data_IF_530166665461
#
_entry.id   IF_530166665461
#
_cell.length_a   1.000
_cell.length_b   1.000
_cell.length_c   1.000
_cell.angle_alpha   90.00
_cell.angle_beta   90.00
_cell.angle_gamma   90.00
#
_symmetry.space_group_name_H-M   'P 1'
#
loop_
_entity.id
_entity.type
_entity.pdbx_description
1 polymer ?
#
# COMPACT_ATOMS: atom_id res chain seq x y z
N UNK A 1 -8.95 5.22 -20.84
CA UNK A 1 -10.30 4.04 -22.09
C UNK A 1 -11.13 3.48 -21.34
N UNK A 2 -12.42 3.88 -21.67
CA UNK A 2 -13.59 3.43 -20.88
C UNK A 2 -13.88 1.93 -21.49
N UNK A 3 -13.57 0.56 -20.42
CA UNK A 3 -13.64 -0.88 -20.89
C UNK A 3 -14.88 -1.26 -21.33
N UNK A 4 -15.05 -2.13 -22.14
CA UNK A 4 -16.06 -2.99 -22.36
C UNK A 4 -16.35 -3.44 -21.46
N UNK A 5 -17.86 -3.60 -20.81
CA UNK A 5 -18.31 -4.53 -19.84
C UNK A 5 -18.08 -5.99 -20.14
N UNK A 6 -17.09 -6.31 -18.99
CA UNK A 6 -16.46 -7.79 -19.03
C UNK A 6 -17.52 -8.98 -19.57
N UNK A 7 -17.54 -9.75 -20.26
CA UNK A 7 -18.79 -10.74 -20.32
C UNK A 7 -18.88 -11.70 -18.93
N UNK A 8 -20.32 -11.22 -18.55
CA UNK A 8 -20.53 -11.94 -17.27
C UNK A 8 -19.95 -13.68 -17.63
N UNK A 9 -19.72 -14.50 -18.05
CA UNK A 9 -19.04 -15.67 -18.15
C UNK A 9 -17.74 -15.35 -17.89
N UNK A 10 -16.93 -15.02 -18.39
CA UNK A 10 -15.93 -14.30 -17.53
C UNK A 10 -15.69 -14.41 -16.38
N UNK A 11 -16.45 -13.15 -15.61
CA UNK A 11 -16.21 -12.95 -14.42
C UNK A 11 -16.85 -14.20 -13.47
N UNK A 12 -17.70 -14.88 -14.06
CA UNK A 12 -18.33 -16.19 -13.27
C UNK A 12 -16.85 -16.83 -12.60
N UNK A 13 -16.62 -17.58 -14.14
CA UNK A 13 -14.99 -18.29 -14.21
C UNK A 13 -14.46 -17.33 -13.46
N UNK A 14 -13.83 -16.16 -13.09
CA UNK A 14 -13.01 -15.65 -12.10
C UNK A 14 -13.36 -15.83 -10.63
N UNK A 15 -14.70 -15.34 -10.69
CA UNK A 15 -15.40 -15.93 -9.30
C UNK A 15 -14.71 -17.24 -8.90
N UNK A 16 -14.97 -18.50 -9.74
CA UNK A 16 -14.92 -19.97 -8.97
C UNK A 16 -12.98 -19.91 -8.81
N UNK A 17 -12.30 -19.58 -9.53
CA UNK A 17 -11.00 -19.34 -9.62
C UNK A 17 -10.58 -18.81 -8.16
N UNK A 18 -10.86 -17.52 -7.74
CA UNK A 18 -10.95 -17.52 -6.39
C UNK A 18 -11.28 -18.02 -5.14
N UNK A 19 -12.31 -18.14 -5.28
CA UNK A 19 -13.12 -19.35 -4.37
C UNK A 19 -12.39 -20.59 -4.40
N UNK A 20 -12.38 -20.96 -5.42
CA UNK A 20 -11.72 -22.56 -5.32
C UNK A 20 -10.09 -22.99 -5.17
N UNK A 21 -8.96 -21.57 -5.71
CA UNK A 21 -7.86 -21.52 -5.90
C UNK A 21 -6.90 -20.78 -5.20
N UNK A 22 -5.78 -20.76 -5.14
CA UNK A 22 -4.38 -19.76 -4.15
C UNK A 22 -3.86 -19.16 -5.58
N UNK A 23 -4.03 -19.31 -6.91
CA UNK A 23 -3.88 -18.16 -8.11
C UNK A 23 -3.71 -17.05 -7.87
N UNK A 24 -2.37 -16.43 -7.67
CA UNK A 24 -2.32 -14.75 -7.88
C UNK A 24 -3.55 -14.50 -9.09
N UNK A 25 -3.85 -13.03 -9.19
CA UNK A 25 -4.89 -12.28 -10.24
C UNK A 25 -3.97 -11.88 -11.56
N UNK A 26 -2.83 -12.49 -11.47
CA UNK A 26 -1.92 -12.02 -12.68
C UNK A 26 -2.14 -13.64 -13.20
N UNK A 27 -2.52 -14.66 -13.32
CA UNK A 27 -2.56 -15.89 -13.18
C UNK A 27 -3.87 -15.94 -13.75
N UNK A 28 -4.98 -15.71 -12.95
CA UNK A 28 -6.56 -15.81 -13.48
C UNK A 28 -6.53 -15.01 -14.54
N UNK A 29 -5.58 -13.80 -14.46
CA UNK A 29 -6.07 -12.81 -15.95
C UNK A 29 -5.30 -13.18 -17.03
N UNK A 30 -4.72 -14.19 -16.88
CA UNK A 30 -3.99 -15.21 -18.13
C UNK A 30 -4.97 -15.79 -18.32
N UNK A 31 -5.65 -16.91 -17.84
CA UNK A 31 -6.56 -17.72 -18.22
C UNK A 31 -7.79 -17.37 -18.43
N UNK A 32 -8.33 -16.06 -18.08
CA UNK A 32 -9.43 -15.60 -18.15
C UNK A 32 -9.50 -14.38 -19.37
N UNK A 33 -8.51 -13.68 -19.44
CA UNK A 33 -8.52 -12.66 -19.86
C UNK A 33 -8.91 -11.62 -19.60
N UNK A 34 -9.70 -11.69 -18.57
CA UNK A 34 -10.38 -10.58 -17.25
C UNK A 34 -8.82 -9.34 -17.28
N UNK A 35 -8.87 -8.47 -17.15
CA UNK A 35 -7.52 -7.43 -16.66
C UNK A 35 -7.54 -7.53 -15.05
N UNK A 36 -6.20 -7.37 -14.31
CA UNK A 36 -6.24 -7.69 -12.99
C UNK A 36 -6.56 -6.30 -12.43
N UNK A 37 -6.77 -5.30 -12.93
CA UNK A 37 -7.26 -4.01 -12.17
C UNK A 37 -9.08 -4.58 -11.84
N UNK A 38 -9.53 -5.17 -12.86
CA UNK A 38 -10.98 -5.73 -12.84
C UNK A 38 -11.33 -6.69 -11.68
N UNK A 39 -10.79 -7.43 -11.84
CA UNK A 39 -10.82 -8.67 -10.74
C UNK A 39 -10.44 -7.97 -9.49
N UNK A 40 -9.24 -7.16 -9.31
CA UNK A 40 -8.87 -6.86 -7.77
C UNK A 40 -10.32 -5.77 -7.54
N UNK A 41 -10.97 -5.30 -8.73
CA UNK A 41 -11.97 -4.25 -8.14
C UNK A 41 -13.53 -5.27 -7.87
N UNK A 42 -13.64 -6.20 -8.45
CA UNK A 42 -14.67 -6.43 -8.18
C UNK A 42 -14.32 -7.66 -6.97
N UNK A 43 -12.71 -8.40 -6.33
CA UNK A 43 -12.93 -9.13 -4.85
C UNK A 43 -13.77 -7.99 -4.11
N UNK A 44 -12.86 -6.54 -4.42
CA UNK A 44 -13.35 -5.80 -3.12
C UNK A 44 -15.15 -5.48 -3.39
N UNK A 45 -15.32 -5.24 -4.23
CA UNK A 45 -16.75 -4.69 -3.93
C UNK A 45 -17.67 -5.72 -3.69
N UNK A 46 -17.32 -7.20 -4.29
CA UNK A 46 -18.36 -8.24 -4.56
C UNK A 46 -17.90 -9.15 -3.41
N UNK A 47 -17.01 -8.86 -2.47
CA UNK A 47 -16.58 -9.77 -1.24
C UNK A 47 -16.28 -10.97 -1.55
N UNK A 48 -15.37 -11.49 -2.77
CA UNK A 48 -14.95 -12.25 -2.87
C UNK A 48 -13.88 -12.64 -2.11
N UNK A 49 -14.53 -14.43 -1.43
CA UNK A 49 -13.64 -14.52 -0.36
C UNK A 49 -12.37 -15.88 -0.86
N UNK A 50 -11.44 -15.77 -1.11
CA UNK A 50 -10.68 -17.12 -1.39
C UNK A 50 -10.38 -17.72 0.38
N UNK A 51 -10.11 -19.35 0.01
CA UNK A 51 -9.97 -20.49 1.14
C UNK A 51 -8.55 -19.83 1.49
N UNK A 52 -9.22 -19.76 3.01
CA UNK A 52 -8.24 -19.22 4.12
C UNK A 52 -7.20 -20.65 4.27
N UNK A 53 -6.08 -20.68 3.76
CA UNK A 53 -4.96 -21.60 4.31
C UNK A 53 -3.93 -22.09 2.79
N UNK A 54 -4.91 -21.14 1.53
CA UNK A 54 -3.90 -21.07 0.39
C UNK A 54 -2.59 -20.73 0.46
N UNK A 55 -1.70 -20.89 -0.35
CA UNK A 55 0.14 -20.73 -0.25
C UNK A 55 -0.54 -19.04 -0.70
N UNK A 56 -0.52 -18.33 0.29
CA UNK A 56 0.41 -16.89 0.02
C UNK A 56 1.45 -17.00 -0.84
N UNK A 57 1.26 -16.23 -2.19
CA UNK A 57 2.73 -15.91 -3.27
C UNK A 57 3.73 -15.11 -1.92
N UNK A 58 5.19 -15.43 -2.46
CA UNK A 58 5.56 -14.98 -1.51
C UNK A 58 5.32 -13.54 -2.00
N UNK A 59 6.12 -12.57 -0.88
CA UNK A 59 6.05 -11.22 -1.41
C UNK A 59 6.99 -10.99 -2.27
N UNK A 60 6.76 -9.80 -3.60
CA UNK A 60 7.67 -9.81 -4.25
C UNK A 60 8.90 -8.79 -3.19
N UNK A 61 10.17 -8.53 -4.52
CA UNK A 61 11.39 -8.12 -3.61
C UNK A 61 10.91 -6.41 -3.22
N UNK A 62 9.83 -6.20 -3.74
CA UNK A 62 9.62 -4.62 -3.64
C UNK A 62 8.17 -4.42 -2.11
N UNK A 63 7.86 -5.78 -2.26
CA UNK A 63 6.89 -5.94 -1.16
C UNK A 63 7.81 -6.31 0.13
N UNK A 64 8.99 -7.29 0.21
CA UNK A 64 9.79 -7.43 1.11
C UNK A 64 10.42 -6.42 2.28
N UNK A 65 10.90 -5.43 0.74
CA UNK A 65 11.23 -4.15 1.19
C UNK A 65 10.54 -3.40 1.92
N UNK A 66 9.10 -2.95 1.49
CA UNK A 66 7.94 -2.32 1.69
C UNK A 66 7.59 -2.78 3.38
N UNK A 67 7.94 -3.93 4.17
CA UNK A 67 7.63 -4.44 4.99
C UNK A 67 8.65 -4.18 5.87
N UNK A 68 9.59 -4.82 5.53
CA UNK A 68 10.81 -4.07 6.26
C UNK A 68 11.08 -3.23 6.81
N UNK A 69 10.91 -2.06 6.10
CA UNK A 69 10.82 -0.62 5.97
C UNK A 69 9.84 -0.15 7.32
N UNK A 70 8.53 -0.95 7.16
CA UNK A 70 7.26 -0.29 8.06
C UNK A 70 7.56 -1.08 9.22
N UNK A 71 8.10 -2.18 9.65
CA UNK A 71 8.98 -2.51 10.53
C UNK A 71 10.12 -1.79 11.23
N UNK A 72 11.01 -1.20 10.23
CA UNK A 72 11.67 -0.37 10.85
C UNK A 72 11.51 1.28 11.42
N UNK A 73 9.95 1.89 10.68
CA UNK A 73 9.59 2.81 10.62
C UNK A 73 8.67 2.44 12.58
N UNK A 74 8.17 1.69 12.58
CA UNK A 74 6.87 1.14 14.21
C UNK A 74 8.55 1.13 14.91
N UNK A 75 9.47 0.59 14.87
CA UNK A 75 10.73 0.28 15.84
C UNK A 75 10.76 1.90 16.12
N UNK A 76 11.17 3.02 14.97
CA UNK A 76 12.07 4.27 15.36
C UNK A 76 10.56 5.04 15.90
N UNK A 77 9.31 4.71 15.63
CA UNK A 77 8.09 5.87 16.29
C UNK A 77 8.19 4.91 17.79
N UNK A 78 8.37 4.11 18.23
CA UNK A 78 8.03 3.43 19.86
C UNK A 78 9.45 4.06 20.48
N UNK A 79 10.26 3.94 20.07
CA UNK A 79 11.66 4.61 20.64
C UNK A 79 11.28 6.05 20.67
N UNK A 80 10.77 6.58 19.76
CA UNK A 80 10.39 8.46 19.93
C UNK A 80 9.76 8.52 21.08
N UNK A 81 8.80 7.90 20.75
CA UNK A 81 7.20 7.81 21.68
C UNK A 81 8.30 7.66 23.71
N UNK A 82 8.90 6.54 23.40
CA UNK A 82 9.49 6.36 24.80
C UNK A 82 10.85 7.12 25.36
N UNK A 83 10.78 8.19 24.77
CA UNK A 83 11.99 9.46 24.44
C UNK A 83 10.87 10.33 24.95
N UNK A 84 10.37 11.03 24.32
CA UNK A 84 9.28 11.67 25.03
C UNK A 84 9.05 11.65 26.42
N UNK A 85 8.11 10.77 26.75
CA UNK A 85 7.59 10.39 27.61
C UNK A 85 8.81 10.13 29.00
N UNK A 86 9.74 9.65 28.69
CA UNK A 86 10.75 9.80 29.42
C UNK A 86 11.25 11.49 29.83
N UNK A 87 11.04 12.50 28.77
CA UNK A 87 11.77 14.11 28.82
C UNK A 87 10.23 14.79 29.86
N UNK A 88 9.35 14.06 29.44
CA UNK A 88 7.78 14.74 30.12
C UNK A 88 7.88 13.92 31.90
N UNK A 89 8.39 13.18 32.30
CA UNK A 89 8.51 12.61 33.43
C UNK A 89 9.73 13.50 34.73
N UNK A 90 10.79 13.46 33.37
CA UNK A 90 11.89 14.42 33.86
C UNK A 90 11.80 16.47 33.98
N UNK A 91 11.78 16.49 35.30
CA UNK A 91 11.50 18.09 35.77
C UNK A 91 12.89 18.55 35.31
N UNK A 92 13.85 18.18 35.15
CA UNK A 92 15.03 19.32 34.80
C UNK A 92 14.93 18.83 33.05
N UNK A 93 14.08 18.54 32.13
CA UNK A 93 14.59 18.35 30.51
C UNK A 93 14.25 19.26 30.36
N UNK A 94 15.22 19.74 28.95
CA UNK A 94 15.86 20.75 28.59
C UNK A 94 14.87 20.75 27.06
N UNK A 95 14.77 22.41 26.93
CA UNK A 95 13.97 22.12 25.28
C UNK A 95 14.32 21.56 24.17
N UNK A 96 16.19 21.37 24.39
CA UNK A 96 17.10 20.96 23.39
C UNK A 96 16.78 19.38 23.25
N UNK A 97 16.44 18.39 24.20
CA UNK A 97 16.22 17.44 24.62
C UNK A 97 14.64 16.75 23.67
N UNK A 98 13.55 17.86 24.23
CA UNK A 98 12.49 17.80 23.48
C UNK A 98 12.46 18.39 22.04
N UNK A 99 13.26 18.65 21.35
CA UNK A 99 13.54 19.09 19.84
C UNK A 99 14.14 18.35 19.05
N UNK A 100 14.91 17.35 19.76
CA UNK A 100 15.70 16.05 19.57
C UNK A 100 14.72 14.82 19.67
N UNK A 101 13.46 14.70 20.52
CA UNK A 101 13.11 13.67 20.45
C UNK A 101 11.82 13.56 19.00
N UNK A 102 11.54 14.60 18.75
CA UNK A 102 10.42 15.39 18.06
C UNK A 102 10.84 15.19 16.69
N UNK A 103 12.43 15.63 15.95
CA UNK A 103 13.17 15.15 15.24
C UNK A 103 13.20 13.51 14.48
N UNK A 104 13.45 12.55 15.74
CA UNK A 104 12.97 11.27 15.77
C UNK A 104 11.89 11.18 14.67
N UNK A 105 10.73 11.49 16.22
CA UNK A 105 9.55 11.07 15.68
C UNK A 105 9.19 11.55 13.90
N UNK A 106 9.72 12.55 13.82
CA UNK A 106 9.44 13.07 12.10
C UNK A 106 10.57 12.36 11.15
N UNK A 107 11.06 11.72 11.45
CA UNK A 107 11.76 10.51 10.82
C UNK A 107 11.28 9.71 10.83
N UNK A 108 10.74 8.54 12.19
CA UNK A 108 9.59 8.05 11.69
C UNK A 108 8.81 7.81 10.84
N UNK A 109 7.90 8.99 11.01
CA UNK A 109 6.58 9.20 10.23
C UNK A 109 7.11 9.07 8.65
N UNK A 110 8.38 9.90 8.36
CA UNK A 110 8.88 9.89 6.78
C UNK A 110 9.39 8.42 6.72
N UNK A 111 9.69 7.83 6.93
CA UNK A 111 9.47 6.25 6.94
C UNK A 111 8.51 5.54 6.67
N UNK A 112 7.69 5.75 7.63
CA UNK A 112 6.92 4.62 7.17
C UNK A 112 5.84 5.02 6.31
N UNK A 113 5.16 6.47 6.08
CA UNK A 113 5.20 7.07 4.77
C UNK A 113 5.56 6.40 3.28
N UNK A 114 4.62 5.61 3.29
CA UNK A 114 5.37 4.48 1.52
C UNK A 114 5.72 5.96 1.06
N UNK A 115 7.03 6.12 0.12
CA UNK A 115 7.29 7.19 -1.19
C UNK A 115 6.09 6.95 -2.06
N UNK A 116 4.95 7.33 -1.63
CA UNK A 116 4.40 7.83 -2.41
C UNK A 116 4.96 8.13 -3.86
N UNK A 117 5.37 7.39 -4.57
CA UNK A 117 5.93 7.85 -5.59
C UNK A 117 5.26 9.03 -6.51
N UNK A 118 5.50 10.12 -6.72
CA UNK A 118 5.19 11.02 -6.86
C UNK A 118 4.04 11.45 -7.88
N UNK A 119 2.90 11.04 -7.47
CA UNK A 119 1.54 10.61 -7.70
C UNK A 119 1.96 10.89 -9.33
N UNK A 120 1.73 9.86 -9.92
CA UNK A 120 1.62 9.69 -11.69
C UNK A 120 0.97 10.54 -11.79
N UNK A 121 -0.07 10.89 -11.41
CA UNK A 121 -1.18 11.59 -11.23
C UNK A 121 -0.82 13.23 -11.17
N UNK A 122 0.01 13.64 -10.45
CA UNK A 122 0.69 15.06 -10.50
C UNK A 122 1.17 15.18 -11.63
N UNK A 123 2.05 14.46 -12.49
CA UNK A 123 2.78 14.37 -13.36
C UNK A 123 2.09 14.55 -14.83
N UNK A 124 1.04 13.60 -14.64
CA UNK A 124 0.24 14.46 -15.93
C UNK A 124 -1.18 15.36 -15.89
N UNK A 125 -0.96 15.78 -14.97
CA UNK A 125 -2.35 16.79 -14.48
C UNK A 125 -1.06 17.71 -14.82
N UNK A 126 -0.35 18.33 -14.17
CA UNK A 126 0.53 19.33 -14.74
C UNK A 126 0.88 19.50 -17.04
N UNK A 127 1.10 18.42 -17.17
CA UNK A 127 0.84 17.97 -18.68
C UNK A 127 0.17 18.51 -19.27
N UNK A 128 -1.64 18.48 -19.09
CA UNK A 128 -2.20 19.12 -19.27
C UNK A 128 -2.84 20.05 -19.37
N UNK A 129 -2.61 20.74 -17.93
CA UNK A 129 -2.61 22.31 -17.67
C UNK A 129 -1.52 23.32 -18.56
N UNK A 130 -0.54 22.45 -19.34
CA UNK A 130 0.75 23.33 -19.55
C UNK A 130 -0.01 23.36 -21.29
N UNK A 131 -0.66 22.17 -21.63
CA UNK A 131 -1.24 22.28 -23.01
C UNK A 131 -2.34 23.31 -23.38
N UNK A 132 -3.05 24.17 -22.16
CA UNK A 132 -4.33 24.50 -22.73
C UNK A 132 -3.97 26.10 -22.70
N UNK A 133 -2.36 26.78 -22.72
CA UNK A 133 -2.13 27.72 -22.82
C UNK A 133 -1.64 28.09 -24.27
N UNK A 134 -1.63 27.75 -24.71
CA UNK A 134 -0.63 27.79 -26.14
C UNK A 134 -1.79 27.75 -27.29
#
# INVERSE_FOLDING_TARGET
>A
MRGRPNDPAALAEVRRLIETSALSYRAIAKVTGVPRTTISRHVLERGWIRPTGGDVPPLSAEGERRMRRGLLAERVLRAAEDLVQRIELDPTATPAAFARAVRVLALAQRLDRPCMARSRVSRAQRVKEGKAAG
#
